data_IF_254347323522
#
_entry.id   IF_254347323522
#
_cell.length_a   1.000
_cell.length_b   1.000
_cell.length_c   1.000
_cell.angle_alpha   90.00
_cell.angle_beta   90.00
_cell.angle_gamma   90.00
#
_symmetry.space_group_name_H-M   'P 1'
#
loop_
_entity.id
_entity.type
_entity.pdbx_description
1 polymer ?
#
# COMPACT_ATOMS: atom_id res chain seq x y z
N UNK A 1 -39.95 6.39 43.46
CA UNK A 1 -39.35 7.66 43.89
C UNK A 1 -39.68 8.59 42.70
N UNK A 2 -39.63 7.94 41.41
CA UNK A 2 -40.27 9.06 40.16
C UNK A 2 -42.03 9.72 40.53
N UNK A 3 -42.80 8.74 40.80
CA UNK A 3 -43.77 8.96 41.15
C UNK A 3 -44.10 9.87 42.41
N UNK A 4 -43.10 9.75 43.23
CA UNK A 4 -43.13 10.50 44.32
C UNK A 4 -42.26 11.58 44.74
N UNK A 5 -42.25 12.52 43.72
CA UNK A 5 -41.55 13.90 42.77
C UNK A 5 -39.79 14.16 43.26
N UNK A 6 -39.67 12.66 44.21
CA UNK A 6 -38.04 12.77 44.08
C UNK A 6 -36.65 12.60 42.81
N UNK A 7 -37.73 13.11 41.86
CA UNK A 7 -37.05 12.55 40.39
C UNK A 7 -35.65 13.29 40.21
N UNK A 8 -35.04 14.14 40.80
CA UNK A 8 -33.64 14.69 40.43
C UNK A 8 -32.58 13.76 42.04
N UNK A 9 -33.08 13.46 42.88
CA UNK A 9 -32.19 12.80 43.84
C UNK A 9 -32.27 10.85 43.23
N UNK A 10 -32.88 10.90 42.57
CA UNK A 10 -32.76 9.37 41.88
C UNK A 10 -32.00 9.56 40.80
N UNK A 11 -31.94 10.65 39.88
CA UNK A 11 -31.31 11.15 39.18
C UNK A 11 -29.83 11.13 39.33
N UNK A 12 -28.88 11.92 40.39
CA UNK A 12 -28.14 11.87 41.39
C UNK A 12 -27.51 10.94 40.91
N UNK A 13 -28.31 10.48 42.16
CA UNK A 13 -27.43 8.75 42.71
C UNK A 13 -27.36 8.11 41.62
N UNK A 14 -28.42 7.49 40.86
CA UNK A 14 -28.52 6.52 39.29
C UNK A 14 -26.99 7.02 38.73
N UNK A 15 -26.69 8.39 37.99
CA UNK A 15 -25.58 9.10 37.15
C UNK A 15 -24.53 8.17 38.10
N UNK A 16 -24.48 9.21 39.47
CA UNK A 16 -22.61 8.73 40.44
C UNK A 16 -22.38 7.58 40.29
N UNK A 17 -23.46 6.27 40.76
CA UNK A 17 -23.05 4.86 40.81
C UNK A 17 -22.91 4.52 39.37
N UNK A 18 -23.55 4.47 38.39
CA UNK A 18 -23.58 3.65 36.97
C UNK A 18 -22.57 4.08 36.34
N UNK A 19 -22.38 5.75 36.33
CA UNK A 19 -21.07 6.19 35.43
C UNK A 19 -19.72 5.30 35.97
N UNK A 20 -19.50 5.40 37.58
CA UNK A 20 -18.44 4.85 38.09
C UNK A 20 -18.43 3.40 37.65
N UNK A 21 -19.77 2.49 37.65
CA UNK A 21 -19.83 1.22 37.27
C UNK A 21 -19.36 1.12 36.25
N UNK A 22 -19.65 1.95 35.25
CA UNK A 22 -19.53 1.67 33.58
C UNK A 22 -17.81 2.18 33.27
N UNK A 23 -17.36 2.85 33.76
CA UNK A 23 -15.83 3.65 33.85
C UNK A 23 -15.59 2.35 34.38
N UNK A 24 -15.27 1.55 35.48
CA UNK A 24 -14.62 0.43 36.03
C UNK A 24 -14.86 -0.65 35.10
N UNK A 25 -16.04 -1.07 34.38
CA UNK A 25 -16.08 -1.76 33.57
C UNK A 25 -15.42 -2.35 32.38
N UNK A 26 -15.23 -0.58 31.68
CA UNK A 26 -14.10 -0.48 30.39
C UNK A 26 -13.01 -0.58 30.69
N UNK A 27 -12.55 -0.36 32.40
CA UNK A 27 -10.96 -0.27 32.68
C UNK A 27 -10.37 -1.50 32.99
N UNK A 28 -11.34 -2.43 33.54
CA UNK A 28 -11.18 -3.96 33.71
C UNK A 28 -11.17 -4.80 32.21
N UNK A 29 -11.71 -3.93 31.06
CA UNK A 29 -11.69 -4.44 29.98
C UNK A 29 -10.36 -4.59 29.38
N UNK A 30 -9.84 -3.18 29.45
CA UNK A 30 -8.23 -2.90 29.75
C UNK A 30 -8.57 -1.60 28.88
N UNK A 31 -9.49 -0.67 28.72
CA UNK A 31 -9.52 0.64 27.98
C UNK A 31 -8.69 1.16 28.41
N UNK A 32 -7.66 1.79 27.90
CA UNK A 32 -6.39 3.04 28.25
C UNK A 32 -6.95 4.19 28.04
N UNK A 33 -6.48 5.29 29.04
CA UNK A 33 -6.34 6.78 28.01
C UNK A 33 -5.06 6.91 27.71
N UNK A 34 -4.91 6.88 26.36
CA UNK A 34 -3.55 7.02 26.27
C UNK A 34 -3.51 7.87 25.23
N UNK A 35 -2.55 9.26 25.30
CA UNK A 35 -2.27 10.48 24.69
C UNK A 35 -1.45 9.88 23.28
N UNK A 36 -1.29 10.70 22.85
CA UNK A 36 -1.08 11.25 21.58
C UNK A 36 0.80 10.79 21.70
N UNK A 37 0.99 11.37 22.67
CA UNK A 37 2.62 11.28 22.96
C UNK A 37 2.87 9.95 23.60
N UNK A 38 1.89 9.33 24.35
CA UNK A 38 1.98 7.92 24.71
C UNK A 38 2.39 6.64 23.18
N UNK A 39 1.61 6.77 22.39
CA UNK A 39 1.06 6.28 21.53
C UNK A 39 2.25 6.26 20.48
N UNK A 40 3.02 7.47 20.22
CA UNK A 40 4.30 7.98 19.54
C UNK A 40 5.30 6.88 19.78
N UNK A 41 5.29 7.40 21.28
CA UNK A 41 6.39 6.35 22.44
C UNK A 41 6.37 4.88 21.90
N UNK A 42 5.44 4.52 22.04
CA UNK A 42 4.96 2.88 21.99
C UNK A 42 5.90 2.12 20.58
N UNK A 43 6.33 0.98 21.04
CA UNK A 43 7.14 0.29 19.87
C UNK A 43 5.61 -0.22 18.94
N UNK A 44 6.03 -0.66 17.42
CA UNK A 44 5.05 -1.10 16.83
C UNK A 44 4.26 -2.30 17.46
N UNK A 45 5.05 -3.72 17.33
CA UNK A 45 4.34 -4.53 18.10
C UNK A 45 2.76 -4.59 19.61
N UNK A 46 3.80 -3.72 20.42
CA UNK A 46 2.69 -3.36 21.23
C UNK A 46 1.71 -2.36 20.86
N UNK A 47 1.60 -1.66 19.93
CA UNK A 47 0.56 -0.84 19.67
C UNK A 47 0.02 -1.56 18.64
N UNK A 48 0.23 -2.19 17.73
CA UNK A 48 0.13 -2.87 16.47
C UNK A 48 -1.65 -4.15 17.67
N UNK A 49 -1.02 -4.69 18.60
CA UNK A 49 -1.99 -5.53 19.69
C UNK A 49 -2.74 -4.77 20.31
N UNK A 50 -2.32 -3.79 21.05
CA UNK A 50 -3.12 -2.85 21.76
C UNK A 50 -4.57 -2.49 20.51
N UNK A 51 -4.49 -1.67 19.31
CA UNK A 51 -5.51 -1.74 18.20
C UNK A 51 -5.84 -3.08 18.10
N UNK A 52 -5.83 -4.00 18.13
CA UNK A 52 -6.95 -5.15 17.86
C UNK A 52 -7.40 -5.27 19.20
N UNK A 53 -6.74 -5.18 20.26
CA UNK A 53 -7.56 -4.89 21.34
C UNK A 53 -8.53 -4.01 21.76
N UNK A 54 -8.47 -3.01 20.83
CA UNK A 54 -9.13 -1.35 21.09
C UNK A 54 -10.55 -1.79 20.44
N UNK A 55 -10.04 -2.34 18.66
CA UNK A 55 -11.47 -3.05 18.14
C UNK A 55 -12.20 -3.93 18.42
N UNK A 56 -11.86 -5.00 19.85
CA UNK A 56 -12.43 -5.61 20.44
C UNK A 56 -12.98 -5.04 21.43
N UNK A 57 -12.75 -4.20 22.10
CA UNK A 57 -13.23 -3.35 23.36
C UNK A 57 -14.56 -2.69 22.95
N UNK A 58 -14.00 -1.71 21.78
CA UNK A 58 -15.18 -0.99 20.67
C UNK A 58 -16.49 -2.06 20.99
N UNK A 59 -16.32 -3.01 20.03
CA UNK A 59 -17.69 -3.77 19.95
C UNK A 59 -18.37 -4.28 21.27
N UNK A 60 -17.72 -4.59 22.05
CA UNK A 60 -18.09 -4.76 23.61
C UNK A 60 -18.73 -3.67 24.10
N UNK A 61 -18.24 -2.46 24.27
CA UNK A 61 -18.96 -1.56 24.59
C UNK A 61 -19.75 -0.89 23.71
N UNK A 62 -19.94 -0.93 22.73
CA UNK A 62 -21.55 -0.22 21.81
C UNK A 62 -22.36 -1.34 21.92
N UNK A 63 -22.16 -2.78 21.93
CA UNK A 63 -23.37 -3.70 21.49
C UNK A 63 -23.83 -4.60 22.90
N UNK A 64 -22.77 -4.56 24.18
CA UNK A 64 -23.22 -4.82 25.27
C UNK A 64 -23.44 -3.83 26.10
N UNK A 65 -22.05 -3.31 26.75
CA UNK A 65 -22.14 -2.10 27.63
C UNK A 65 -23.44 -1.02 27.51
N UNK A 66 -23.20 -0.13 26.52
CA UNK A 66 -24.26 1.07 26.18
C UNK A 66 -26.06 0.36 25.81
N UNK A 67 -25.66 -0.80 24.99
CA UNK A 67 -27.16 -1.27 25.28
C UNK A 67 -27.62 -1.74 26.60
N UNK A 68 -26.63 -2.48 26.88
CA UNK A 68 -27.62 -3.04 28.90
C UNK A 68 -27.52 -1.62 29.19
N UNK A 69 -27.17 -0.52 29.70
CA UNK A 69 -27.10 1.17 29.86
C UNK A 69 -28.22 1.15 29.76
N UNK A 70 -28.62 1.40 28.32
CA UNK A 70 -29.80 1.80 27.37
C UNK A 70 -31.22 1.15 28.43
N UNK A 71 -31.11 0.06 28.34
CA UNK A 71 -32.26 -0.94 28.72
C UNK A 71 -32.48 -0.58 30.11
N UNK A 72 -31.14 -0.46 31.07
CA UNK A 72 -31.58 -0.03 32.46
C UNK A 72 -32.11 0.98 33.01
N UNK A 73 -31.63 2.14 31.78
CA UNK A 73 -32.51 3.49 31.91
C UNK A 73 -33.98 3.65 31.32
N UNK A 74 -34.20 2.76 30.77
CA UNK A 74 -35.56 2.75 30.07
C UNK A 74 -36.12 2.38 30.88
N UNK A 75 -36.04 1.24 31.99
CA UNK A 75 -36.52 0.16 32.63
C UNK A 75 -36.71 1.28 33.88
N UNK A 76 -35.72 2.09 34.52
CA UNK A 76 -36.13 2.89 35.67
C UNK A 76 -36.46 4.48 35.67
N UNK A 77 -36.79 4.85 34.46
CA UNK A 77 -37.26 6.24 34.39
C UNK A 77 -38.00 6.16 33.17
N UNK A 78 -39.01 4.75 33.14
CA UNK A 78 -40.45 4.51 32.93
C UNK A 78 -41.06 5.85 32.86
N UNK A 79 -41.61 6.44 32.23
CA UNK A 79 -42.96 7.98 31.96
C UNK A 79 -41.83 9.06 32.16
N UNK A 80 -40.80 9.07 31.97
CA UNK A 80 -39.95 10.47 32.28
C UNK A 80 -38.65 10.94 31.33
N UNK A 81 -39.22 10.63 29.76
CA UNK A 81 -38.47 10.75 29.16
C UNK A 81 -37.27 11.54 28.83
N UNK A 82 -37.65 12.90 29.12
CA UNK A 82 -36.56 14.01 28.94
C UNK A 82 -35.47 13.52 30.46
N UNK A 83 -35.51 13.34 31.69
CA UNK A 83 -34.71 12.82 32.66
C UNK A 83 -33.95 11.58 32.39
N UNK A 84 -34.87 10.24 31.20
CA UNK A 84 -34.75 9.11 31.18
C UNK A 84 -32.91 9.28 30.43
N UNK A 85 -33.38 10.37 28.92
CA UNK A 85 -32.55 10.36 28.01
C UNK A 85 -31.21 11.29 28.48
N UNK A 86 -31.11 12.52 29.18
CA UNK A 86 -29.93 13.35 29.86
C UNK A 86 -29.49 12.21 30.86
N UNK A 87 -29.74 11.66 31.78
CA UNK A 87 -29.50 10.44 32.65
C UNK A 87 -28.58 9.59 31.84
N UNK A 88 -28.97 8.68 30.93
CA UNK A 88 -28.29 8.07 29.84
C UNK A 88 -27.13 8.39 29.18
N UNK A 89 -27.31 10.48 29.03
CA UNK A 89 -25.96 10.77 28.19
C UNK A 89 -24.99 11.10 29.26
N UNK A 90 -25.45 11.43 30.16
CA UNK A 90 -24.40 11.55 31.65
C UNK A 90 -23.73 10.76 31.91
N UNK A 91 -24.13 9.38 32.14
CA UNK A 91 -23.69 8.10 32.61
C UNK A 91 -22.61 7.90 32.03
N UNK A 92 -22.64 7.83 30.00
CA UNK A 92 -22.16 6.95 28.97
C UNK A 92 -21.45 8.65 28.42
N UNK A 93 -21.47 9.47 28.49
CA UNK A 93 -20.04 10.22 28.34
C UNK A 93 -19.10 10.39 28.65
N UNK A 94 -18.13 10.11 29.46
CA UNK A 94 -16.82 9.58 30.30
C UNK A 94 -16.61 8.65 29.31
N UNK A 95 -17.28 7.70 29.28
CA UNK A 95 -16.83 6.21 28.90
C UNK A 95 -16.38 6.61 27.29
N UNK A 96 -17.64 7.13 26.43
CA UNK A 96 -17.20 7.00 24.95
C UNK A 96 -15.88 7.77 24.40
N UNK A 97 -16.00 9.11 25.38
CA UNK A 97 -14.93 10.15 25.40
C UNK A 97 -13.20 9.71 25.34
N UNK A 98 -13.36 8.41 26.53
CA UNK A 98 -12.07 7.48 26.70
C UNK A 98 -11.90 6.46 25.33
N UNK A 99 -12.97 5.96 25.03
CA UNK A 99 -13.14 5.24 23.78
C UNK A 99 -12.62 5.52 22.47
N UNK A 100 -12.93 6.73 22.50
CA UNK A 100 -12.50 7.72 21.20
C UNK A 100 -11.50 8.12 21.38
N UNK A 101 -10.70 9.12 22.14
CA UNK A 101 -9.61 9.15 22.37
C UNK A 101 -8.21 8.29 22.34
N UNK A 102 -8.69 7.11 22.02
CA UNK A 102 -7.52 6.47 21.90
C UNK A 102 -7.69 6.42 20.30
N UNK A 103 -8.47 6.25 19.40
CA UNK A 103 -8.84 6.51 18.22
C UNK A 103 -8.20 7.71 17.64
N UNK A 104 -8.74 8.55 18.44
CA UNK A 104 -8.04 9.55 17.62
C UNK A 104 -6.38 10.17 18.13
N UNK A 105 -5.88 9.36 19.00
CA UNK A 105 -4.47 9.56 19.49
C UNK A 105 -3.58 8.71 18.17
N UNK A 106 -4.31 7.86 17.65
CA UNK A 106 -3.54 6.80 16.40
C UNK A 106 -3.82 7.79 15.24
N UNK A 107 -4.78 8.13 14.65
CA UNK A 107 -5.02 8.99 13.72
C UNK A 107 -4.59 10.14 13.70
N UNK A 108 -3.88 10.92 15.00
CA UNK A 108 -3.05 11.74 15.21
C UNK A 108 -1.47 11.40 15.23
N UNK A 109 -1.57 10.09 15.06
CA UNK A 109 0.23 9.64 15.33
C UNK A 109 1.23 10.06 14.25
N UNK A 110 1.96 9.81 14.08
CA UNK A 110 3.16 9.37 13.28
C UNK A 110 2.22 8.79 11.91
N UNK A 111 2.00 8.73 10.96
CA UNK A 111 1.54 8.09 9.45
C UNK A 111 3.43 7.44 9.39
N UNK A 112 2.57 6.04 8.84
CA UNK A 112 3.33 5.21 8.29
C UNK A 112 2.93 4.29 7.56
N UNK A 113 3.25 4.04 6.27
CA UNK A 113 2.70 2.70 5.39
C UNK A 113 2.29 1.37 6.51
N UNK A 114 3.30 0.68 7.15
CA UNK A 114 2.46 -0.33 8.27
C UNK A 114 1.62 0.04 8.89
N UNK A 115 1.27 1.59 9.19
CA UNK A 115 0.29 1.46 9.84
C UNK A 115 -1.71 1.73 9.21
N UNK A 116 -1.30 1.60 7.75
CA UNK A 116 -2.41 1.60 7.08
C UNK A 116 -3.33 0.58 7.49
N UNK A 117 -2.82 -0.44 6.98
CA UNK A 117 -3.72 -1.77 7.54
C UNK A 117 -4.61 -1.79 8.64
N UNK A 118 -3.84 -1.53 9.87
CA UNK A 118 -4.71 -1.32 11.26
C UNK A 118 -5.47 -0.27 11.64
N UNK A 119 -5.47 0.95 10.81
CA UNK A 119 -6.07 2.17 10.48
C UNK A 119 -7.11 2.16 9.97
N UNK A 120 -7.57 0.89 8.64
CA UNK A 120 -8.39 0.58 8.17
C UNK A 120 -8.91 -0.61 8.89
N UNK A 121 -8.69 -1.59 9.45
CA UNK A 121 -9.72 -2.51 10.23
C UNK A 121 -10.01 -1.10 11.69
N UNK A 122 -9.76 -0.21 12.04
CA UNK A 122 -10.65 1.07 13.04
C UNK A 122 -11.25 1.45 12.47
N UNK A 123 -11.26 1.74 11.24
CA UNK A 123 -12.17 2.43 10.26
C UNK A 123 -13.36 1.71 10.22
N UNK A 124 -13.11 0.60 9.83
CA UNK A 124 -14.22 -1.04 9.27
C UNK A 124 -15.33 -0.84 10.84
N UNK A 125 -14.54 -0.86 12.21
CA UNK A 125 -15.15 -0.94 13.17
C UNK A 125 -15.76 0.12 13.26
N UNK A 126 -15.27 1.22 13.38
CA UNK A 126 -16.21 2.55 13.27
C UNK A 126 -17.53 2.45 12.46
N UNK A 127 -17.68 2.13 11.21
CA UNK A 127 -18.74 2.06 10.47
C UNK A 127 -19.50 0.84 10.72
N UNK A 128 -18.88 -0.02 11.20
CA UNK A 128 -19.41 -1.65 11.69
C UNK A 128 -20.86 -0.97 12.56
N UNK A 129 -20.17 -0.01 13.53
CA UNK A 129 -20.84 0.08 14.54
C UNK A 129 -21.69 1.52 14.75
N UNK A 130 -21.33 2.15 13.44
CA UNK A 130 -22.65 3.41 13.22
C UNK A 130 -23.64 3.15 13.81
N UNK A 131 -24.79 2.06 12.88
CA UNK A 131 -25.47 2.20 13.36
C UNK A 131 -26.91 1.93 14.66
N UNK A 132 -25.60 0.77 15.32
CA UNK A 132 -26.17 0.85 16.65
C UNK A 132 -25.90 1.93 17.34
N UNK A 133 -24.73 2.46 17.64
CA UNK A 133 -24.17 3.98 17.98
C UNK A 133 -25.25 4.65 17.62
N UNK A 134 -25.99 5.11 16.21
CA UNK A 134 -27.25 6.41 15.99
C UNK A 134 -28.45 5.61 16.70
N UNK A 135 -28.49 4.52 16.88
CA UNK A 135 -29.97 4.02 17.44
C UNK A 135 -29.76 3.74 19.33
N UNK A 136 -28.12 3.53 19.60
CA UNK A 136 -28.02 3.65 21.48
C UNK A 136 -28.47 5.41 21.57
N UNK A 137 -28.03 6.12 20.73
CA UNK A 137 -27.51 7.94 21.45
C UNK A 137 -28.59 7.99 20.38
N UNK A 138 -30.07 7.84 20.34
CA UNK A 138 -30.82 8.62 19.48
C UNK A 138 -31.09 10.18 19.88
N UNK A 139 -30.98 10.07 20.89
CA UNK A 139 -31.47 11.85 22.03
C UNK A 139 -30.51 12.60 21.42
N UNK A 140 -31.03 13.95 21.49
CA UNK A 140 -30.54 14.99 21.56
C UNK A 140 -29.48 15.38 22.69
N UNK A 141 -29.46 15.05 24.23
CA UNK A 141 -28.61 14.94 24.85
C UNK A 141 -27.02 14.00 24.48
N UNK A 142 -27.83 13.15 23.76
CA UNK A 142 -26.50 12.13 23.09
C UNK A 142 -25.46 12.47 21.43
N UNK A 143 -26.13 14.19 20.95
CA UNK A 143 -25.70 14.49 19.57
C UNK A 143 -24.40 14.49 19.69
N UNK A 144 -23.60 15.00 20.45
CA UNK A 144 -22.00 15.37 20.40
C UNK A 144 -20.95 14.05 20.56
N UNK A 145 -22.03 12.84 21.38
CA UNK A 145 -20.91 11.56 21.01
C UNK A 145 -21.13 10.85 20.02
N UNK A 146 -22.44 11.04 19.18
CA UNK A 146 -22.42 10.97 17.71
C UNK A 146 -21.69 11.36 17.03
N UNK A 147 -21.53 12.58 17.11
CA UNK A 147 -21.20 13.29 16.39
C UNK A 147 -19.56 13.26 16.31
N UNK A 148 -18.80 13.00 16.85
CA UNK A 148 -17.68 12.72 18.13
C UNK A 148 -17.15 11.12 17.33
N UNK A 149 -17.88 10.40 17.32
CA UNK A 149 -17.61 8.74 16.81
C UNK A 149 -17.77 9.52 15.15
N UNK A 150 -18.84 10.16 14.63
CA UNK A 150 -18.28 10.61 12.65
C UNK A 150 -17.49 11.01 12.42
N UNK A 151 -16.49 12.17 13.26
CA UNK A 151 -15.45 12.92 13.29
C UNK A 151 -14.25 12.05 13.48
N UNK A 152 -14.31 11.02 14.34
CA UNK A 152 -12.95 9.90 14.61
C UNK A 152 -13.02 9.20 13.07
N UNK A 153 -13.73 8.06 12.78
CA UNK A 153 -14.34 7.78 11.26
C UNK A 153 -14.17 8.47 10.33
N UNK A 154 -14.40 9.45 9.77
CA UNK A 154 -13.65 10.66 9.18
C UNK A 154 -12.24 10.78 8.82
N UNK A 155 -11.89 10.81 10.61
CA UNK A 155 -10.64 11.09 10.76
C UNK A 155 -9.24 10.04 10.22
N UNK A 156 -9.86 8.96 10.87
CA UNK A 156 -9.44 7.60 10.49
C UNK A 156 -8.99 7.63 9.18
N UNK A 157 -10.06 7.64 7.96
CA UNK A 157 -10.13 7.63 6.48
C UNK A 157 -9.39 8.59 5.94
N UNK A 158 -9.31 9.82 6.74
CA UNK A 158 -8.45 11.18 6.13
C UNK A 158 -7.17 10.40 6.33
N UNK A 159 -6.70 9.92 7.46
CA UNK A 159 -5.42 9.30 7.67
C UNK A 159 -5.15 9.10 6.71
N UNK A 160 -6.01 7.76 6.54
CA UNK A 160 -5.21 6.55 5.55
C UNK A 160 -5.10 7.01 4.09
N UNK A 161 -5.89 7.85 3.69
CA UNK A 161 -5.61 8.80 2.41
C UNK A 161 -4.30 9.40 2.33
N UNK A 162 -4.10 10.44 3.43
CA UNK A 162 -2.86 10.86 3.48
C UNK A 162 -1.49 9.68 3.45
N UNK A 163 -2.02 8.93 4.35
CA UNK A 163 -0.62 7.44 4.43
C UNK A 163 -0.36 7.10 3.05
N UNK A 164 -1.52 7.41 1.84
CA UNK A 164 -1.27 6.55 0.50
C UNK A 164 0.01 7.66 -0.29
N UNK A 165 -0.62 8.98 0.10
CA UNK A 165 0.53 9.85 -0.46
C UNK A 165 2.11 9.88 -0.17
N UNK A 166 1.78 9.88 1.36
CA UNK A 166 3.35 9.31 2.07
C UNK A 166 3.85 8.42 1.73
N UNK A 167 3.49 6.93 1.18
CA UNK A 167 3.83 5.90 0.89
C UNK A 167 4.17 6.10 -0.68
N UNK A 168 3.39 6.43 -1.57
CA UNK A 168 3.54 6.88 -2.91
C UNK A 168 5.66 7.67 -3.07
N UNK A 169 5.16 9.06 -2.12
CA UNK A 169 6.61 9.96 -1.82
C UNK A 169 7.82 8.68 -1.33
N UNK A 170 7.95 7.85 -0.17
CA UNK A 170 8.18 7.38 -0.03
C UNK A 170 8.88 6.11 -0.93
N UNK A 171 8.14 5.28 -1.57
CA UNK A 171 8.41 4.29 -2.63
C UNK A 171 9.17 5.72 -3.86
N UNK A 172 8.59 6.51 -4.61
CA UNK A 172 9.41 7.21 -5.37
C UNK A 172 10.77 7.50 -5.32
N UNK A 173 11.15 8.44 -3.80
CA UNK A 173 12.11 8.55 -3.31
C UNK A 173 13.03 7.71 -2.73
N UNK A 174 12.75 6.30 -2.70
CA UNK A 174 13.84 5.37 -1.92
C UNK A 174 15.09 5.47 -2.75
N UNK A 175 15.83 5.91 -1.64
CA UNK A 175 17.70 6.04 -1.98
C UNK A 175 18.46 5.00 -1.46
N UNK A 176 17.54 3.94 -0.80
CA UNK A 176 18.45 2.72 -0.49
C UNK A 176 18.89 2.09 -1.24
N UNK A 177 20.70 2.22 -1.12
CA UNK A 177 21.72 1.48 -1.87
C UNK A 177 21.95 0.46 -1.81
N UNK A 178 20.60 -0.40 -1.77
CA UNK A 178 20.30 -2.18 -1.97
C UNK A 178 21.11 -2.33 -3.39
N UNK A 179 22.56 -3.27 -3.09
CA UNK A 179 23.17 -3.10 -4.47
C UNK A 179 22.44 -4.82 -4.96
N UNK A 180 22.01 -4.17 -6.19
CA UNK A 180 21.37 -5.51 -7.11
C UNK A 180 22.09 -6.05 -8.25
N UNK A 181 23.79 -6.41 -8.09
CA UNK A 181 24.97 -6.71 -8.79
C UNK A 181 24.13 -7.35 -10.10
N UNK A 182 23.53 -8.58 -10.49
CA UNK A 182 23.12 -9.82 -11.05
C UNK A 182 22.03 -9.03 -11.98
N UNK A 183 21.64 -7.39 -11.71
CA UNK A 183 20.01 -7.58 -12.04
C UNK A 183 18.64 -8.18 -12.11
N UNK A 184 18.95 -8.35 -10.86
CA UNK A 184 17.41 -9.65 -10.65
C UNK A 184 16.64 -7.94 -9.83
N UNK A 185 15.53 -9.13 -9.49
CA UNK A 185 14.32 -8.07 -8.71
C UNK A 185 14.45 -7.44 -7.78
N UNK A 186 14.60 -6.14 -7.50
CA UNK A 186 15.00 -5.76 -6.16
C UNK A 186 13.87 -5.88 -5.00
N UNK A 187 14.24 -5.32 -4.10
CA UNK A 187 13.53 -5.87 -2.52
C UNK A 187 12.37 -4.96 -2.45
N UNK A 188 12.41 -3.41 -2.90
CA UNK A 188 11.67 -2.79 -3.05
C UNK A 188 10.51 -3.07 -4.09
N UNK A 189 10.51 -3.40 -5.58
CA UNK A 189 9.55 -4.10 -5.76
C UNK A 189 9.03 -5.29 -5.00
N UNK A 190 9.77 -6.21 -4.50
CA UNK A 190 8.40 -7.31 -4.20
C UNK A 190 7.77 -6.49 -2.77
N UNK A 191 8.74 -5.77 -1.80
CA UNK A 191 7.84 -5.10 -1.33
C UNK A 191 6.91 -4.46 -1.28
N UNK A 192 6.64 -3.37 -2.45
CA UNK A 192 5.41 -2.29 -2.79
C UNK A 192 4.43 -3.38 -3.24
N UNK A 193 4.91 -4.58 -4.68
CA UNK A 193 4.00 -5.66 -4.70
C UNK A 193 3.54 -6.36 -3.84
N UNK A 194 3.88 -6.63 -2.53
CA UNK A 194 3.06 -7.49 -1.54
C UNK A 194 2.29 -6.20 -0.51
N UNK A 195 2.70 -5.09 -0.74
CA UNK A 195 2.07 -4.02 -0.11
C UNK A 195 0.60 -3.79 -0.77
N UNK A 196 0.91 -3.96 -2.36
CA UNK A 196 -0.63 -3.34 -2.76
C UNK A 196 -1.41 -4.68 -3.05
N UNK A 197 -0.66 -6.00 -2.68
CA UNK A 197 -1.59 -7.29 -2.48
C UNK A 197 -2.56 -7.45 -1.17
N UNK A 198 -1.98 -6.68 -0.28
CA UNK A 198 -2.39 -6.25 1.45
C UNK A 198 -3.70 -5.41 0.80
N UNK A 199 -3.67 -4.61 0.20
CA UNK A 199 -3.84 -3.56 0.39
C UNK A 199 -5.49 -3.60 -0.74
N UNK A 200 -5.66 -5.04 -1.78
CA UNK A 200 -6.59 -5.25 -2.36
C UNK A 200 -7.42 -6.67 -1.60
N UNK A 201 -6.80 -6.83 -0.49
CA UNK A 201 -7.60 -7.73 0.91
C UNK A 201 -8.63 -6.46 1.40
N UNK A 202 -8.38 -5.28 1.19
CA UNK A 202 -9.35 -4.38 1.91
C UNK A 202 -9.84 -4.16 0.82
N UNK A 203 -10.07 -4.17 -0.54
CA UNK A 203 -10.63 -3.15 -1.64
C UNK A 203 -11.92 -2.93 -1.21
N UNK A 204 -13.42 -3.75 -0.60
CA UNK A 204 -14.69 -3.15 -0.33
C UNK A 204 -14.44 -2.17 0.90
N UNK A 205 -13.35 -2.08 1.51
CA UNK A 205 -13.16 -1.04 2.95
C UNK A 205 -12.67 0.54 2.20
N UNK A 206 -11.36 0.21 1.06
CA UNK A 206 -11.19 1.29 0.71
C UNK A 206 -12.38 1.83 -0.44
N UNK A 207 -12.83 0.91 -1.47
CA UNK A 207 -13.89 1.72 -2.05
C UNK A 207 -14.65 2.55 -1.08
N UNK A 208 -15.41 2.26 0.00
CA UNK A 208 -16.17 2.89 0.69
C UNK A 208 -15.73 4.12 1.37
N UNK A 209 -14.59 3.99 1.59
CA UNK A 209 -13.53 5.19 2.20
C UNK A 209 -13.50 6.45 1.32
N UNK A 210 -13.04 6.08 0.15
CA UNK A 210 -12.96 7.27 -1.04
C UNK A 210 -14.55 7.65 -1.24
N UNK A 211 -15.63 6.80 -0.94
CA UNK A 211 -16.66 7.60 -1.56
C UNK A 211 -16.78 8.52 0.33
N UNK A 212 -16.30 8.40 1.57
CA UNK A 212 -16.91 9.48 2.30
C UNK A 212 -15.72 10.89 1.86
N UNK A 213 -15.33 11.16 1.21
CA UNK A 213 -14.36 12.38 0.64
C UNK A 213 -14.73 12.76 -0.78
N UNK A 214 -15.17 11.83 -1.88
CA UNK A 214 -15.62 12.36 -3.13
C UNK A 214 -16.54 10.83 -3.47
N UNK A 215 -17.82 11.98 -3.91
CA UNK A 215 -18.95 11.11 -4.62
C UNK A 215 -18.58 10.54 -6.40
N UNK A 216 -17.19 10.85 -6.31
CA UNK A 216 -16.87 9.90 -7.70
C UNK A 216 -16.41 8.63 -8.05
N UNK A 217 -16.36 7.86 -8.80
CA UNK A 217 -16.54 6.87 -8.46
C UNK A 217 -15.23 6.00 -7.79
N UNK A 218 -15.47 5.35 -7.23
CA UNK A 218 -14.85 4.61 -5.81
C UNK A 218 -13.52 3.78 -6.23
N UNK A 219 -13.82 2.94 -7.49
CA UNK A 219 -12.87 1.97 -8.55
C UNK A 219 -12.21 2.91 -9.34
N UNK A 220 -12.49 4.16 -9.95
CA UNK A 220 -11.64 5.01 -10.61
C UNK A 220 -10.59 5.58 -8.94
N UNK A 221 -11.03 5.75 -8.20
CA UNK A 221 -9.80 6.96 -6.93
C UNK A 221 -8.97 5.42 -7.29
N UNK A 222 -9.00 4.21 -6.43
CA UNK A 222 -8.10 2.95 -6.15
C UNK A 222 -7.76 2.65 -7.34
N UNK A 223 -8.39 2.67 -8.58
CA UNK A 223 -7.26 2.75 -9.77
C UNK A 223 -5.86 3.59 -9.72
N UNK A 224 -6.53 5.20 -10.03
CA UNK A 224 -5.34 5.59 -9.59
C UNK A 224 -4.57 5.84 -8.45
N UNK A 225 -4.83 5.78 -7.39
CA UNK A 225 -3.98 5.36 -6.32
C UNK A 225 -3.14 4.43 -6.48
N UNK A 226 -3.80 2.87 -6.79
CA UNK A 226 -3.06 1.62 -7.65
C UNK A 226 -1.81 2.12 -8.79
N UNK A 227 -2.28 3.06 -9.48
CA UNK A 227 -1.44 3.26 -10.72
C UNK A 227 -0.74 4.29 -10.51
N UNK A 228 -0.31 5.03 -9.46
CA UNK A 228 0.20 6.20 -8.64
C UNK A 228 1.59 5.34 -7.97
N UNK A 229 1.12 4.65 -7.28
CA UNK A 229 1.81 3.60 -6.55
C UNK A 229 2.80 3.11 -7.16
N UNK A 230 2.31 2.09 -9.14
CA UNK A 230 3.17 1.55 -9.67
C UNK A 230 4.03 2.21 -10.14
N UNK A 231 3.71 3.84 -10.76
CA UNK A 231 4.46 4.86 -11.59
C UNK A 231 5.14 4.94 -10.90
N UNK A 232 5.75 5.64 -8.92
CA UNK A 232 6.72 5.53 -8.24
C UNK A 232 7.41 4.46 -8.53
N UNK A 233 6.83 3.65 -8.24
CA UNK A 233 8.03 2.32 -8.80
C UNK A 233 8.48 2.23 -9.66
N UNK A 234 8.12 2.29 -10.96
CA UNK A 234 8.73 2.18 -11.57
C UNK A 234 9.99 3.41 -12.22
N UNK A 235 9.33 4.83 -11.77
CA UNK A 235 10.24 6.01 -12.00
C UNK A 235 11.56 5.87 -10.84
N UNK A 236 11.38 4.67 -9.91
CA UNK A 236 12.43 4.53 -8.97
C UNK A 236 13.56 3.50 -9.29
N UNK A 237 12.96 2.50 -9.85
CA UNK A 237 13.45 1.92 -11.38
C UNK A 237 14.64 2.43 -11.77
N UNK A 238 13.75 3.27 -12.59
CA UNK A 238 14.47 4.09 -13.75
C UNK A 238 15.44 4.33 -13.13
N UNK A 239 15.40 5.28 -11.92
CA UNK A 239 16.42 5.90 -11.63
C UNK A 239 17.32 5.05 -11.06
N UNK A 240 16.86 4.04 -10.41
CA UNK A 240 18.15 3.05 -9.89
C UNK A 240 19.02 2.23 -10.90
N UNK A 241 18.30 1.87 -12.23
CA UNK A 241 18.63 1.52 -13.14
C UNK A 241 20.23 1.84 -14.05
N UNK A 242 20.01 3.45 -13.93
CA UNK A 242 21.07 4.52 -14.01
C UNK A 242 22.28 4.03 -13.23
N UNK A 243 22.25 3.58 -12.56
CA UNK A 243 23.81 3.90 -11.47
C UNK A 243 24.42 1.86 -11.68
N UNK A 244 23.83 1.13 -12.93
CA UNK A 244 24.89 0.18 -13.52
C UNK A 244 25.54 0.63 -14.75
N UNK A 245 26.90 0.33 -14.78
CA UNK A 245 27.78 0.74 -15.72
C UNK A 245 27.39 0.21 -16.84
N UNK A 246 26.98 -1.25 -16.80
CA UNK A 246 26.80 -1.69 -18.39
C UNK A 246 25.81 -1.89 -18.82
N UNK A 247 25.03 -0.79 -19.78
CA UNK A 247 24.02 -0.34 -20.20
C UNK A 247 23.00 -1.62 -20.31
N UNK A 248 23.48 -2.64 -20.96
CA UNK A 248 22.53 -4.31 -21.32
C UNK A 248 22.27 -4.62 -19.78
N UNK A 249 23.09 -4.57 -18.52
CA UNK A 249 22.47 -5.15 -17.36
C UNK A 249 21.53 -3.81 -16.38
N UNK A 250 21.33 -2.64 -17.11
CA UNK A 250 20.11 -1.49 -17.11
C UNK A 250 18.99 -2.20 -17.52
N UNK A 251 19.32 -2.61 -18.54
CA UNK A 251 17.77 -3.28 -19.71
C UNK A 251 17.19 -4.41 -19.28
N UNK A 252 18.14 -5.71 -18.63
CA UNK A 252 18.13 -6.71 -17.87
C UNK A 252 17.11 -6.39 -16.64
N UNK A 253 17.88 -5.50 -15.88
CA UNK A 253 17.32 -5.16 -13.99
C UNK A 253 15.83 -4.56 -14.73
N UNK A 254 15.90 -3.53 -15.56
CA UNK A 254 14.18 -2.81 -15.79
C UNK A 254 13.14 -4.06 -16.40
N UNK A 255 13.60 -5.04 -17.25
CA UNK A 255 12.80 -6.39 -17.51
C UNK A 255 12.26 -7.23 -17.02
N UNK A 256 13.75 -7.60 -15.94
CA UNK A 256 13.05 -8.49 -14.99
C UNK A 256 12.10 -7.91 -14.04
N UNK A 257 12.14 -6.85 -13.62
CA UNK A 257 11.45 -5.81 -12.59
C UNK A 257 10.00 -5.90 -12.76
N UNK A 258 10.14 -5.24 -13.89
CA UNK A 258 8.63 -5.04 -14.67
C UNK A 258 7.91 -6.18 -14.78
N UNK A 259 8.69 -7.34 -15.14
CA UNK A 259 7.94 -8.73 -15.16
C UNK A 259 7.47 -9.15 -14.12
N UNK A 260 7.90 -9.07 -13.28
CA UNK A 260 7.84 -9.72 -11.67
C UNK A 260 6.47 -8.72 -11.28
N UNK A 261 6.21 -7.35 -11.75
CA UNK A 261 5.21 -6.53 -11.22
C UNK A 261 3.86 -7.14 -12.55
N UNK A 262 4.16 -7.41 -13.61
CA UNK A 262 3.45 -7.82 -14.39
C UNK A 262 2.70 -8.67 -13.88
N UNK A 263 3.65 -10.05 -13.68
CA UNK A 263 3.38 -11.68 -13.04
C UNK A 263 2.63 -11.41 -12.32
N UNK A 264 2.80 -10.29 -10.51
CA UNK A 264 2.32 -10.39 -10.02
C UNK A 264 0.59 -9.95 -9.81
N UNK A 265 0.94 -8.94 -10.64
CA UNK A 265 -0.45 -8.24 -10.82
C UNK A 265 -1.75 -9.29 -12.05
N UNK A 266 -1.27 -10.05 -12.43
CA UNK A 266 -2.18 -10.52 -13.02
C UNK A 266 -2.30 -11.84 -12.57
N UNK A 267 -1.89 -12.43 -11.25
CA UNK A 267 -2.39 -13.25 -10.31
C UNK A 267 -2.91 -13.05 -9.05
N UNK A 268 -3.75 -11.46 -9.20
CA UNK A 268 -4.53 -10.92 -7.95
C UNK A 268 -5.48 -9.90 -8.43
N UNK A 269 -6.44 -9.46 -7.49
CA UNK A 269 -7.62 -8.68 -8.22
C UNK A 269 -6.88 -7.22 -8.89
N UNK A 270 -6.24 -7.23 -8.70
CA UNK A 270 -5.21 -5.82 -9.15
C UNK A 270 -5.36 -5.91 -10.60
N UNK A 271 -5.41 -6.92 -11.15
CA UNK A 271 -5.55 -7.12 -12.46
C UNK A 271 -7.30 -6.77 -13.00
N UNK A 272 -8.11 -6.99 -12.20
CA UNK A 272 -9.30 -6.87 -12.85
C UNK A 272 -9.90 -4.96 -12.69
N UNK A 273 -8.97 -4.19 -11.55
CA UNK A 273 -9.19 -3.01 -11.38
C UNK A 273 -8.04 -2.37 -12.35
N UNK A 274 -6.84 -2.60 -13.13
CA UNK A 274 -6.45 -2.25 -13.58
C UNK A 274 -6.49 -2.25 -15.08
N UNK A 275 -7.33 -3.17 -15.58
CA UNK A 275 -7.72 -4.14 -17.05
C UNK A 275 -6.45 -4.37 -17.76
N UNK A 276 -7.00 -5.51 -18.29
CA UNK A 276 -6.17 -6.31 -19.01
C UNK A 276 -5.36 -5.19 -20.32
N UNK A 277 -5.93 -3.51 -20.73
CA UNK A 277 -4.75 -3.06 -21.86
C UNK A 277 -3.67 -2.52 -20.49
N UNK A 278 -4.10 -2.27 -19.35
CA UNK A 278 -2.16 -1.96 -18.20
C UNK A 278 -1.52 -3.18 -18.61
N UNK A 279 -1.60 -4.39 -18.26
CA UNK A 279 -0.80 -5.85 -18.45
C UNK A 279 -0.57 -5.78 -20.38
N UNK A 280 -1.63 -5.62 -20.90
CA UNK A 280 -0.74 -5.27 -21.83
C UNK A 280 -0.06 -4.37 -22.69
N UNK A 281 0.33 -3.62 -22.09
CA UNK A 281 1.24 -2.02 -22.29
C UNK A 281 2.16 -3.05 -21.67
N UNK A 282 2.63 -2.95 -20.01
CA UNK A 282 3.87 -3.38 -19.53
C UNK A 282 3.99 -4.50 -20.27
N UNK A 283 3.71 -5.71 -20.55
CA UNK A 283 4.40 -6.92 -21.10
C UNK A 283 5.05 -6.27 -22.89
N UNK A 284 4.73 -5.46 -23.31
CA UNK A 284 5.11 -4.93 -24.30
C UNK A 284 6.14 -4.44 -24.22
N UNK A 285 6.40 -3.25 -23.01
CA UNK A 285 7.82 -2.61 -22.47
C UNK A 285 9.11 -3.43 -21.51
N UNK A 286 8.45 -5.04 -21.44
CA UNK A 286 8.82 -5.87 -20.98
C UNK A 286 9.81 -6.33 -22.21
N UNK A 287 9.02 -6.44 -23.19
CA UNK A 287 9.64 -7.45 -24.14
C UNK A 287 10.71 -6.03 -25.35
N UNK A 288 10.29 -4.79 -25.12
CA UNK A 288 10.75 -4.03 -25.46
C UNK A 288 12.63 -3.95 -24.83
N UNK A 289 12.54 -3.89 -23.50
CA UNK A 289 13.66 -3.97 -22.76
C UNK A 289 14.78 -5.33 -23.19
N UNK A 290 13.93 -6.23 -23.34
CA UNK A 290 14.03 -7.77 -24.03
C UNK A 290 15.09 -7.17 -24.92
N UNK A 291 14.57 -6.72 -25.64
CA UNK A 291 14.87 -6.34 -27.62
C UNK A 291 16.31 -5.92 -27.40
N UNK A 292 16.29 -4.52 -26.46
CA UNK A 292 17.16 -3.81 -26.42
C UNK A 292 18.01 -3.84 -25.68
N UNK A 293 18.33 -4.84 -24.63
CA UNK A 293 18.98 -6.26 -23.98
C UNK A 293 19.82 -6.56 -25.06
N UNK A 294 19.32 -7.48 -25.96
CA UNK A 294 19.53 -8.70 -26.97
C UNK A 294 19.82 -7.78 -27.58
N UNK A 295 19.88 -6.19 -28.33
CA UNK A 295 20.55 -5.59 -29.20
C UNK A 295 21.73 -4.99 -29.09
N UNK A 296 22.00 -4.31 -27.52
CA UNK A 296 23.07 -3.88 -26.70
C UNK A 296 24.15 -4.89 -26.41
N UNK A 297 23.86 -6.21 -25.97
CA UNK A 297 25.01 -7.40 -25.63
C UNK A 297 25.88 -7.52 -27.26
N UNK A 298 24.56 -8.19 -28.13
CA UNK A 298 25.30 -8.85 -29.25
C UNK A 298 25.37 -7.99 -30.06
N UNK A 299 25.34 -6.47 -30.32
CA UNK A 299 25.60 -5.78 -31.48
C UNK A 299 27.30 -5.81 -31.97
N UNK A 300 27.73 -5.57 -30.86
CA UNK A 300 29.07 -5.80 -31.63
C UNK A 300 29.46 -7.41 -31.94
N UNK A 301 29.21 -8.19 -31.26
CA UNK A 301 29.76 -9.36 -31.94
C UNK A 301 29.08 -9.81 -33.23
N UNK A 302 27.46 -9.30 -33.50
CA UNK A 302 26.98 -9.64 -34.81
C UNK A 302 28.21 -9.03 -35.91
N UNK A 303 28.47 -7.63 -35.88
CA UNK A 303 29.59 -6.67 -36.41
C UNK A 303 30.60 -7.71 -36.99
N UNK A 304 31.22 -8.53 -35.98
CA UNK A 304 32.18 -9.21 -36.54
C UNK A 304 31.97 -10.52 -37.52
N UNK A 305 30.86 -11.03 -37.24
CA UNK A 305 29.97 -11.89 -38.46
C UNK A 305 29.31 -11.15 -40.35
N UNK A 306 30.08 -9.90 -39.77
CA UNK A 306 29.26 -9.09 -41.01
C UNK A 306 29.91 -8.67 -41.94
N UNK A 307 29.60 -8.74 -43.32
CA UNK A 307 30.27 -8.75 -44.67
C UNK A 307 30.58 -7.05 -44.53
N UNK A 308 29.92 -6.32 -44.56
CA UNK A 308 30.28 -4.98 -44.74
C UNK A 308 31.01 -3.92 -44.48
N UNK A 309 31.85 -4.22 -42.94
CA UNK A 309 32.95 -4.09 -43.25
C UNK A 309 34.00 -4.00 -44.04
N UNK A 310 33.88 -5.04 -45.27
CA UNK A 310 35.30 -5.73 -45.83
C UNK A 310 34.98 -4.16 -47.71
N UNK A 311 34.59 -3.26 -47.46
CA UNK A 311 34.62 -2.36 -48.85
C UNK A 311 34.65 -1.23 -49.10
N UNK A 312 34.87 -0.65 -47.65
CA UNK A 312 35.36 0.45 -47.64
C UNK A 312 36.67 0.92 -47.39
N UNK A 313 38.26 0.24 -47.43
CA UNK A 313 39.72 0.78 -47.27
C UNK A 313 39.97 0.43 -48.07
N UNK A 314 39.47 0.26 -49.39
CA UNK A 314 40.48 1.07 -50.88
C UNK A 314 39.56 1.81 -51.55
N UNK A 315 40.45 2.79 -50.77
CA UNK A 315 40.21 4.20 -51.82
C UNK A 315 41.33 4.33 -52.91
N UNK A 316 41.55 4.35 -54.22
CA UNK A 316 42.46 5.06 -55.05
C UNK A 316 43.46 3.80 -55.45
N UNK A 317 43.16 3.34 -56.58
CA UNK A 317 43.69 4.24 -58.24
C UNK A 317 43.76 3.07 -59.23
N UNK A 318 43.30 3.58 -59.98
CA UNK A 318 43.25 3.25 -61.93
C UNK A 318 43.18 1.43 -62.03
N UNK A 319 42.29 1.40 -63.06
CA UNK A 319 41.95 0.83 -64.39
C UNK A 319 41.40 -0.95 -64.44
N UNK A 320 40.78 -1.28 -65.44
CA UNK A 320 40.98 -2.40 -66.58
C UNK A 320 40.13 -3.43 -65.51
N UNK A 321 39.38 -3.73 -66.41
CA UNK A 321 38.82 -5.19 -67.06
C UNK A 321 38.51 -6.63 -65.75
N UNK A 322 37.42 -7.18 -66.03
CA UNK A 322 36.98 -8.37 -65.62
C UNK A 322 37.68 -8.91 -64.48
N UNK A 323 36.79 -9.91 -63.50
CA UNK A 323 36.48 -10.90 -63.19
C UNK A 323 37.45 -11.47 -61.95
N UNK A 324 37.28 -11.71 -61.22
CA UNK A 324 38.04 -12.65 -60.06
C UNK A 324 38.14 -12.15 -58.65
N UNK A 325 37.22 -12.98 -57.93
CA UNK A 325 37.77 -12.86 -56.08
C UNK A 325 37.53 -11.54 -55.08
N UNK A 326 36.35 -11.90 -54.65
CA UNK A 326 36.20 -10.90 -53.54
C UNK A 326 36.96 -10.75 -52.59
N UNK A 327 37.55 -9.97 -52.01
CA UNK A 327 38.73 -9.39 -51.65
C UNK A 327 38.76 -9.24 -50.14
N UNK A 328 38.47 -10.73 -49.78
CA UNK A 328 38.65 -11.08 -48.14
C UNK A 328 39.37 -11.80 -48.12
N UNK A 329 41.12 -11.44 -47.42
CA UNK A 329 42.24 -11.75 -47.23
C UNK A 329 41.69 -13.04 -46.20
N UNK A 330 42.71 -14.22 -46.26
CA UNK A 330 42.40 -15.23 -45.09
C UNK A 330 43.06 -14.61 -43.91
N UNK A 331 43.85 -14.02 -43.85
CA UNK A 331 44.76 -13.35 -42.01
C UNK A 331 43.22 -12.49 -41.78
N UNK A 332 42.49 -11.40 -43.01
CA UNK A 332 41.67 -10.95 -42.25
C UNK A 332 40.43 -11.56 -41.38
N UNK A 333 40.25 -12.89 -42.08
CA UNK A 333 38.97 -13.60 -41.43
C UNK A 333 39.28 -13.89 -40.10
N UNK A 334 40.85 -14.72 -40.15
CA UNK A 334 41.49 -15.43 -39.15
C UNK A 334 41.13 -14.26 -38.02
N UNK A 335 41.74 -12.87 -38.03
CA UNK A 335 41.41 -11.89 -36.91
C UNK A 335 40.11 -11.53 -36.74
N UNK A 336 39.18 -11.58 -37.66
CA UNK A 336 37.45 -11.37 -37.06
C UNK A 336 36.91 -12.50 -36.25
N UNK A 337 37.07 -13.85 -36.96
CA UNK A 337 37.24 -14.87 -35.72
C UNK A 337 37.41 -15.05 -34.22
N UNK A 338 39.35 -14.28 -34.56
CA UNK A 338 39.68 -14.15 -33.11
C UNK A 338 39.59 -13.21 -32.24
N UNK A 339 38.71 -11.73 -33.11
CA UNK A 339 37.95 -10.93 -32.34
C UNK A 339 36.51 -10.97 -31.65
N UNK A 340 36.10 -12.27 -32.41
CA UNK A 340 34.79 -12.96 -32.15
C UNK A 340 34.91 -13.89 -31.07
N UNK A 341 35.95 -14.59 -30.59
CA UNK A 341 36.19 -15.57 -29.64
C UNK A 341 36.26 -14.71 -28.23
N UNK A 342 36.94 -13.83 -28.70
CA UNK A 342 37.26 -12.87 -27.64
C UNK A 342 36.26 -12.44 -26.89
N UNK A 343 35.17 -11.62 -27.81
CA UNK A 343 33.93 -10.38 -27.49
C UNK A 343 33.09 -11.70 -26.61
N UNK A 344 32.84 -12.51 -27.29
CA UNK A 344 31.70 -13.53 -26.80
C UNK A 344 32.42 -14.80 -25.66
N UNK A 345 33.67 -14.87 -25.29
CA UNK A 345 33.79 -14.87 -24.11
C UNK A 345 34.04 -14.23 -22.09
N UNK A 346 34.10 -12.36 -23.34
CA UNK A 346 34.16 -11.57 -22.17
C UNK A 346 32.43 -11.59 -21.95
N UNK A 347 31.79 -11.33 -23.04
CA UNK A 347 30.01 -11.56 -23.09
C UNK A 347 29.82 -12.72 -22.07
N UNK A 348 29.76 -13.40 -22.54
CA UNK A 348 29.24 -15.09 -21.76
C UNK A 348 30.47 -14.75 -19.79
N UNK A 349 30.86 -14.54 -19.80
CA UNK A 349 31.64 -14.15 -18.70
C UNK A 349 30.98 -13.57 -17.60
N UNK A 350 30.79 -12.21 -18.53
CA UNK A 350 30.16 -11.74 -17.92
C UNK A 350 28.79 -11.47 -17.19
N UNK A 351 27.85 -11.75 -18.56
CA UNK A 351 26.61 -12.65 -18.05
C UNK A 351 26.30 -14.04 -17.41
N UNK A 352 27.13 -14.76 -17.32
CA UNK A 352 26.86 -15.79 -16.68
C UNK A 352 26.75 -15.22 -15.40
N UNK A 353 26.99 -14.00 -14.66
CA UNK A 353 26.75 -13.79 -13.21
C UNK A 353 25.80 -12.58 -13.31
N UNK A 354 24.67 -12.85 -14.11
CA UNK A 354 23.67 -12.15 -14.17
C UNK A 354 22.29 -13.17 -14.34
N UNK A 355 21.02 -12.87 -13.15
CA UNK A 355 20.37 -13.13 -13.12
C UNK A 355 18.88 -12.94 -13.61
N UNK A 356 18.43 -13.94 -14.43
CA UNK A 356 16.83 -13.57 -14.49
C UNK A 356 15.86 -14.93 -13.77
N UNK A 357 15.46 -14.42 -12.62
CA UNK A 357 14.50 -15.45 -11.74
C UNK A 357 13.41 -16.37 -12.87
N UNK A 358 12.75 -15.32 -13.68
CA UNK A 358 11.69 -16.30 -14.10
C UNK A 358 11.87 -17.27 -15.23
N UNK A 359 11.77 -18.24 -15.13
CA UNK A 359 12.37 -19.38 -16.46
C UNK A 359 12.02 -19.62 -17.84
N UNK A 360 10.93 -19.22 -17.51
CA UNK A 360 9.84 -18.73 -18.81
C UNK A 360 10.54 -17.82 -19.43
N UNK A 361 10.94 -16.29 -18.88
CA UNK A 361 11.21 -14.83 -20.07
C UNK A 361 12.51 -15.48 -20.17
N UNK A 362 13.59 -16.19 -19.12
CA UNK A 362 15.17 -16.63 -19.52
C UNK A 362 15.49 -17.32 -20.48
N UNK A 363 14.00 -18.45 -20.69
CA UNK A 363 14.59 -19.25 -22.13
C UNK A 363 13.83 -19.04 -23.31
N UNK A 364 13.36 -17.58 -23.16
CA UNK A 364 12.52 -17.02 -24.35
C UNK A 364 13.28 -15.83 -25.21
#
# INVERSE_FOLDING_TARGET
MAHAGHQQQLFTIYREIRAAILEQSLRKLGVEKLTKDDVQRMQWEVLEAKIGNWIHFMRIAVKLLFAGERKVCDQIFEGVDSLREQCFADVTESCVAVLLSFGEAIAKSKRSPEKLFVLLDMYEIMRELQPEMESIFESKYCMEMRESAVVLTKRLAQTAQETFGDFEEAVEKDATKTAVLDGTVHPLTSYVINYVKFLFDYQSTLKQLFQEFDEGDADSLLTSVTTRIMQALQTNLDGKSKQYKDPALTQLFLMNNIHYIVRSVRRSEAKDLLGDDWVQIHRRIVQQHANQYKRISWSKILQCLTIQGLSSSSGNQFGGDSGGNSGVSRAMVKERFRTFNIQFEELHQRQSQWTVPDSELRES
#
